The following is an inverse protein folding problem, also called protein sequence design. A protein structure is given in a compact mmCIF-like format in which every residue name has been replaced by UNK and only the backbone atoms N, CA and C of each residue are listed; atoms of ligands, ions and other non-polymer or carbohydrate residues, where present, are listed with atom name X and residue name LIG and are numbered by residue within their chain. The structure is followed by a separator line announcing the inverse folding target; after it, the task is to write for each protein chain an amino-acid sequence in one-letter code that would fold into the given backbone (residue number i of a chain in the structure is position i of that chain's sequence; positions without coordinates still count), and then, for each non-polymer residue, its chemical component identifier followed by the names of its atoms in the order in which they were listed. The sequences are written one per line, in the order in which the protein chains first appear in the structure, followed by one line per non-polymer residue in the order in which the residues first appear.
data_IF_425510739389
#
_entry.id   IF_425510739389
#
_cell.length_a   1.000
_cell.length_b   1.000
_cell.length_c   1.000
_cell.angle_alpha   90.00
_cell.angle_beta   90.00
_cell.angle_gamma   90.00
#
_symmetry.space_group_name_H-M   'P 1'
#
loop_
_entity.id
_entity.type
_entity.pdbx_description
1 polymer ?
#
# COMPACT_ATOMS: atom_id res chain seq x y z
N UNK A 1 -22.06 -15.99 3.26
CA UNK A 1 -21.17 -14.79 2.61
C UNK A 1 -20.15 -14.89 3.27
N UNK A 2 -19.00 -14.74 1.95
CA UNK A 2 -17.92 -14.48 2.18
C UNK A 2 -17.24 -13.72 2.96
N UNK A 3 -16.24 -13.70 4.22
CA UNK A 3 -15.68 -13.10 4.88
C UNK A 3 -13.87 -13.20 4.92
N UNK A 4 -12.70 -12.32 5.20
CA UNK A 4 -11.92 -12.71 5.70
C UNK A 4 -12.04 -13.52 6.64
N UNK A 5 -10.56 -14.35 6.70
CA UNK A 5 -10.11 -15.06 7.90
C UNK A 5 -9.73 -14.04 8.92
N UNK A 6 -8.39 -12.99 8.40
CA UNK A 6 -8.31 -12.48 9.86
C UNK A 6 -8.32 -10.58 9.82
N UNK A 7 -8.26 -10.03 10.56
CA UNK A 7 -8.02 -8.81 10.15
C UNK A 7 -6.96 -8.24 10.37
N UNK A 8 -6.61 -6.95 9.80
CA UNK A 8 -5.79 -6.36 9.21
C UNK A 8 -5.13 -5.52 10.23
N UNK A 9 -5.97 -5.51 11.63
CA UNK A 9 -5.86 -4.54 12.94
C UNK A 9 -5.28 -3.07 12.86
N UNK A 10 -5.28 -2.19 13.45
CA UNK A 10 -4.61 -1.00 13.44
C UNK A 10 -3.37 -0.42 13.68
N UNK A 11 -3.45 0.63 12.93
CA UNK A 11 -2.34 1.03 12.78
C UNK A 11 -1.37 1.05 14.23
N UNK A 12 -0.03 0.24 14.02
CA UNK A 12 0.50 0.02 15.33
C UNK A 12 0.98 1.91 16.47
N UNK A 13 0.60 1.69 17.46
CA UNK A 13 0.64 2.69 19.11
C UNK A 13 2.25 3.30 18.95
N UNK A 14 2.77 2.52 18.71
CA UNK A 14 4.45 2.85 18.63
C UNK A 14 5.04 2.30 17.05
N UNK A 15 5.90 3.18 16.64
CA UNK A 15 6.58 2.44 15.67
C UNK A 15 7.85 2.51 15.83
N UNK A 16 8.19 0.74 15.39
CA UNK A 16 9.33 0.84 14.99
C UNK A 16 9.79 0.09 13.78
N UNK A 17 10.81 -0.14 13.24
CA UNK A 17 10.91 -0.95 11.94
C UNK A 17 10.38 -2.02 11.90
N UNK A 18 10.59 -2.76 12.49
CA UNK A 18 9.53 -3.88 13.29
C UNK A 18 7.89 -3.99 12.96
N UNK A 19 7.69 -3.12 13.68
CA UNK A 19 5.78 -2.79 13.79
C UNK A 19 5.92 -2.60 12.25
N UNK A 20 6.24 -1.46 11.46
CA UNK A 20 6.32 -0.64 10.24
C UNK A 20 5.78 -2.07 9.27
N UNK A 21 6.69 -2.48 9.21
CA UNK A 21 6.94 -4.00 8.20
C UNK A 21 6.15 -4.56 8.45
N UNK A 22 5.68 -5.26 9.65
CA UNK A 22 4.69 -6.13 9.91
C UNK A 22 3.12 -5.70 9.55
N UNK A 23 3.12 -4.64 9.52
CA UNK A 23 1.46 -3.97 9.36
C UNK A 23 1.72 -3.65 8.06
N UNK A 24 2.72 -3.27 7.33
CA UNK A 24 2.67 -3.14 5.72
C UNK A 24 2.58 -4.25 5.15
N UNK A 25 3.23 -5.66 5.48
CA UNK A 25 3.19 -6.77 5.62
C UNK A 25 1.34 -7.59 5.46
N UNK A 26 1.19 -6.98 6.43
CA UNK A 26 -0.39 -7.47 6.49
C UNK A 26 -1.08 -7.21 5.77
N UNK A 27 -1.30 -5.21 5.67
CA UNK A 27 -1.83 -4.85 4.49
C UNK A 27 -1.60 -5.43 3.39
N UNK A 28 -0.57 -5.62 2.46
CA UNK A 28 -0.59 -5.80 0.71
C UNK A 28 -0.50 -7.68 1.12
N UNK A 29 -0.93 -8.69 2.19
CA UNK A 29 -1.36 -9.68 1.98
C UNK A 29 -3.05 -9.88 1.94
N UNK A 30 -3.35 -9.19 2.44
CA UNK A 30 -5.17 -9.16 2.88
C UNK A 30 -6.10 -8.20 1.79
N UNK A 31 -5.06 -7.68 0.95
CA UNK A 31 -5.56 -6.77 -0.19
C UNK A 31 -4.68 -7.41 -1.65
N UNK A 32 -4.71 -8.45 -2.04
CA UNK A 32 -3.56 -8.45 -2.80
C UNK A 32 -4.07 -8.05 -4.14
N UNK A 33 -5.62 -7.56 -4.85
CA UNK A 33 -5.58 -6.58 -5.75
C UNK A 33 -5.64 -5.51 -5.66
N UNK A 34 -4.97 -4.63 -4.91
CA UNK A 34 -4.93 -3.16 -4.78
C UNK A 34 -3.82 -3.15 -5.11
N UNK A 35 -3.48 -2.47 -6.38
CA UNK A 35 -2.30 -2.22 -7.30
C UNK A 35 -0.62 -1.15 -6.61
N UNK A 36 -2.14 -0.27 -6.06
CA UNK A 36 -0.93 0.75 -5.76
C UNK A 36 -0.37 0.36 -4.36
N UNK A 37 -1.25 -0.43 -3.64
CA UNK A 37 -1.16 -0.67 -2.00
C UNK A 37 0.44 -1.10 -1.84
N UNK A 38 1.08 -1.96 -2.70
CA UNK A 38 2.56 -2.38 -2.45
C UNK A 38 3.49 -1.20 -2.46
N UNK A 39 3.29 -0.42 -3.48
CA UNK A 39 4.25 0.89 -3.75
C UNK A 39 4.23 1.69 -2.73
N UNK A 40 2.86 2.13 -2.06
CA UNK A 40 3.02 2.58 -0.44
C UNK A 40 3.12 1.58 0.83
N UNK A 41 2.97 0.42 0.59
CA UNK A 41 4.16 0.14 1.76
C UNK A 41 5.21 -0.07 1.29
N UNK A 42 6.24 -0.31 0.30
CA UNK A 42 7.34 -0.54 0.15
C UNK A 42 7.88 1.36 0.32
N UNK A 43 7.29 2.23 -0.16
CA UNK A 43 7.52 3.88 0.23
C UNK A 43 7.68 3.92 1.97
N UNK A 44 6.50 3.18 2.14
CA UNK A 44 6.91 3.50 4.22
C UNK A 44 7.45 3.01 4.71
N UNK A 45 8.26 1.40 4.10
CA UNK A 45 9.59 0.62 5.02
C UNK A 45 10.54 1.42 4.56
N UNK A 46 10.54 2.25 3.44
CA UNK A 46 11.97 2.84 3.36
C UNK A 46 12.18 3.73 4.28
N UNK A 47 10.85 5.06 4.45
CA UNK A 47 11.05 5.90 5.27
C UNK A 47 11.20 5.31 6.72
N UNK A 48 10.87 4.29 7.10
CA UNK A 48 11.21 3.52 8.26
C UNK A 48 12.34 3.09 8.73
N UNK A 49 13.04 2.46 7.35
CA UNK A 49 14.61 2.17 7.13
C UNK A 49 15.43 3.28 7.39
N UNK A 50 15.09 5.07 6.64
CA UNK A 50 15.82 5.96 6.37
C UNK A 50 16.16 5.96 8.33
N UNK A 51 14.62 6.29 8.81
CA UNK A 51 14.63 6.66 10.37
C UNK A 51 15.30 6.19 11.67
N UNK A 52 15.64 5.25 11.26
CA UNK A 52 16.46 4.33 12.47
C UNK A 52 17.25 2.49 11.87
N UNK A 53 18.36 2.05 12.62
CA UNK A 53 19.32 1.17 11.75
C UNK A 53 18.68 0.16 12.92
N UNK A 54 18.11 -0.03 14.17
CA UNK A 54 17.75 -0.75 14.73
C UNK A 54 15.70 -1.63 14.54
N UNK A 55 15.82 -2.59 14.29
CA UNK A 55 14.28 -3.31 14.05
C UNK A 55 13.42 -2.72 15.32
N UNK A 56 13.94 -2.80 16.51
CA UNK A 56 13.16 -2.20 18.21
C UNK A 56 13.63 -0.59 18.25
N UNK A 57 14.08 -0.26 17.19
CA UNK A 57 14.14 1.33 17.61
C UNK A 57 13.22 2.20 17.41
N UNK A 58 12.40 2.86 18.64
CA UNK A 58 11.50 3.44 18.23
C UNK A 58 11.52 5.02 17.06
N UNK A 59 10.81 4.94 16.27
CA UNK A 59 10.69 5.86 15.29
C UNK A 59 9.71 7.05 15.44
N UNK A 60 10.91 8.14 15.67
CA UNK A 60 9.65 9.75 16.54
C UNK A 60 9.48 10.29 14.94
N UNK A 61 8.74 10.30 14.48
CA UNK A 61 8.35 10.94 13.16
C UNK A 61 7.01 11.10 12.83
N UNK A 62 6.01 12.27 12.74
CA UNK A 62 4.73 12.73 12.38
C UNK A 62 4.81 12.10 10.86
N UNK A 63 5.31 12.13 10.17
CA UNK A 63 5.41 12.16 8.73
C UNK A 63 5.15 11.06 8.32
N UNK A 64 6.06 10.29 9.30
CA UNK A 64 5.65 8.50 8.83
C UNK A 64 4.23 7.91 9.62
N UNK A 65 3.92 8.44 10.34
CA UNK A 65 2.61 8.09 11.04
C UNK A 65 1.37 8.46 10.14
N UNK A 66 1.56 9.55 9.63
CA UNK A 66 0.76 10.16 8.65
C UNK A 66 0.25 9.34 7.54
N UNK A 67 1.63 9.09 7.12
CA UNK A 67 1.42 7.88 5.95
C UNK A 67 0.86 7.04 5.41
N UNK A 68 1.28 5.97 6.99
CA UNK A 68 0.60 5.03 7.50
C UNK A 68 -0.90 5.02 7.35
N UNK A 69 -1.34 6.03 8.48
CA UNK A 69 -2.48 6.27 8.96
C UNK A 69 -3.32 6.38 7.36
N UNK A 70 -2.82 7.47 6.74
CA UNK A 70 -3.53 7.73 5.58
C UNK A 70 -3.84 6.45 4.67
N UNK A 71 -2.65 5.53 4.03
CA UNK A 71 -2.84 4.37 3.98
C UNK A 71 -3.67 3.62 4.21
N UNK A 72 -3.83 3.23 5.86
CA UNK A 72 -5.29 2.24 6.15
C UNK A 72 -6.22 3.13 6.38
N UNK A 73 -6.51 4.07 6.03
CA UNK A 73 -7.55 4.94 5.56
C UNK A 73 -8.55 4.58 4.80
N UNK A 74 -7.10 4.80 3.24
CA UNK A 74 -7.66 4.63 2.47
C UNK A 74 -8.46 3.38 1.72
N UNK A 75 -7.81 2.14 2.25
CA UNK A 75 -8.18 0.90 2.17
C UNK A 75 -9.36 0.58 3.21
N UNK A 76 -9.87 1.22 4.05
CA UNK A 76 -10.87 0.84 5.13
C UNK A 76 -11.90 1.65 4.46
N UNK A 77 -11.88 3.09 3.56
CA UNK A 77 -13.06 4.09 2.96
C UNK A 77 -13.60 2.80 1.75
N UNK A 78 -12.90 2.39 1.10
CA UNK A 78 -13.39 1.57 -0.10
C UNK A 78 -12.35 0.32 0.34
N UNK A 79 -12.80 -0.87 0.67
CA UNK A 79 -12.08 -1.94 0.75
C UNK A 79 -12.15 -2.62 -0.91
N UNK A 80 -10.63 -2.81 -1.15
CA UNK A 80 -10.37 -2.98 -2.84
C UNK A 80 -10.75 -4.40 -3.00
N UNK A 81 -10.58 -5.48 -1.56
CA UNK A 81 -10.87 -6.71 -2.08
C UNK A 81 -12.20 -7.42 -1.34
N UNK A 82 -13.67 -6.34 -1.74
CA UNK A 82 -14.33 -7.06 -1.24
C UNK A 82 -15.68 -7.21 -2.11
N UNK A 83 -16.45 -7.97 -2.02
CA UNK A 83 -17.58 -7.90 -2.95
C UNK A 83 -17.26 -8.53 -4.03
N UNK A 84 -18.20 -9.25 -5.02
CA UNK A 84 -18.09 -9.46 -6.55
C UNK A 84 -17.10 -8.68 -7.81
N UNK A 85 -16.45 -9.15 -8.48
CA UNK A 85 -15.41 -8.55 -9.67
C UNK A 85 -16.17 -9.12 -11.32
N UNK A 86 -17.55 -8.74 -11.40
CA UNK A 86 -18.40 -8.64 -12.25
C UNK A 86 -17.78 -7.51 -13.12
N UNK A 87 -17.39 -7.42 -14.10
CA UNK A 87 -17.40 -5.92 -14.80
C UNK A 87 -17.85 -6.06 -16.13
N UNK A 88 -19.13 -5.49 -16.66
CA UNK A 88 -19.12 -5.66 -18.06
C UNK A 88 -19.83 -3.68 -18.52
N UNK A 89 -19.02 -3.71 -19.62
CA UNK A 89 -19.14 -2.29 -19.97
C UNK A 89 -18.60 -2.36 -21.32
N UNK A 90 -18.86 -1.50 -22.36
CA UNK A 90 -18.81 -0.95 -23.64
C UNK A 90 -17.58 -0.12 -23.48
N UNK A 91 -17.54 0.85 -22.54
CA UNK A 91 -16.80 1.96 -22.24
C UNK A 91 -16.10 2.36 -21.10
N UNK A 92 -14.91 2.42 -21.12
CA UNK A 92 -14.00 2.71 -19.86
C UNK A 92 -13.43 3.77 -19.69
N UNK A 93 -12.95 4.75 -18.79
CA UNK A 93 -12.07 5.98 -18.09
C UNK A 93 -10.60 5.01 -17.93
N UNK A 94 -9.11 5.86 -18.32
CA UNK A 94 -8.23 5.82 -17.67
C UNK A 94 -7.89 6.54 -17.62
N UNK A 95 -7.31 6.42 -16.32
CA UNK A 95 -6.51 7.46 -15.18
C UNK A 95 -5.13 7.51 -15.28
N UNK A 96 -4.50 8.13 -15.14
CA UNK A 96 -3.10 8.20 -15.63
C UNK A 96 -2.35 9.26 -14.54
N UNK A 97 -1.13 9.35 -13.70
CA UNK A 97 -0.73 9.77 -12.99
C UNK A 97 0.84 9.28 -12.86
N UNK A 98 1.72 10.43 -12.99
CA UNK A 98 3.32 10.24 -12.58
C UNK A 98 3.56 11.10 -11.67
N UNK A 99 4.64 11.03 -11.02
CA UNK A 99 5.58 11.58 -10.44
C UNK A 99 7.19 11.48 -10.28
N UNK A 100 7.91 12.16 -9.41
CA UNK A 100 8.79 11.78 -9.73
C UNK A 100 9.58 10.56 -8.43
N UNK A 101 8.37 10.09 -7.78
CA UNK A 101 8.41 8.83 -7.27
C UNK A 101 7.91 7.45 -8.31
N UNK A 102 6.50 7.32 -8.70
CA UNK A 102 6.31 6.71 -9.04
C UNK A 102 5.42 6.84 -10.55
N UNK A 103 4.91 6.05 -10.79
CA UNK A 103 3.76 6.06 -11.84
C UNK A 103 2.61 5.22 -11.86
N UNK A 104 1.05 5.65 -11.81
CA UNK A 104 0.19 5.12 -11.64
C UNK A 104 -0.86 5.08 -12.88
N UNK A 105 -1.67 3.92 -12.86
CA UNK A 105 -2.84 3.51 -13.91
C UNK A 105 -4.07 3.43 -13.24
N UNK A 106 -5.35 3.95 -13.49
CA UNK A 106 -6.40 3.30 -13.09
C UNK A 106 -7.40 3.52 -13.84
N UNK A 107 -8.17 2.28 -14.18
CA UNK A 107 -9.47 1.76 -15.06
C UNK A 107 -10.82 1.81 -14.03
N UNK A 108 -11.30 3.15 -14.55
CA UNK A 108 -12.26 3.48 -14.00
C UNK A 108 -14.12 2.78 -15.07
N UNK A 109 -14.68 2.26 -14.43
CA UNK A 109 -15.33 1.35 -15.60
C UNK A 109 -17.12 2.16 -14.46
N UNK A 110 -17.85 2.78 -15.16
CA UNK A 110 -19.55 3.33 -14.73
C UNK A 110 -19.49 4.10 -13.20
N UNK A 111 -17.99 4.92 -13.35
CA UNK A 111 -17.91 5.40 -12.20
C UNK A 111 -17.27 5.01 -10.58
N UNK A 112 -16.30 3.74 -11.03
CA UNK A 112 -15.92 2.78 -10.01
C UNK A 112 -14.85 2.89 -10.59
N UNK A 113 -13.02 2.66 -9.89
CA UNK A 113 -12.14 1.97 -10.32
C UNK A 113 -12.19 0.13 -10.07
N UNK A 114 -12.02 -0.08 -11.11
CA UNK A 114 -11.69 -1.84 -10.95
C UNK A 114 -10.80 -2.55 -11.16
N UNK A 115 -9.71 -1.79 -11.55
CA UNK A 115 -8.23 -2.28 -11.68
C UNK A 115 -7.58 -1.10 -11.35
N UNK A 116 -6.09 -0.77 -10.87
CA UNK A 116 -5.22 -0.46 -11.09
C UNK A 116 -4.21 -0.80 -10.93
N UNK A 117 -2.68 -0.23 -11.17
CA UNK A 117 -1.72 -0.74 -11.63
C UNK A 117 -0.36 0.47 -10.99
N UNK A 118 0.47 0.25 -10.46
CA UNK A 118 1.65 1.84 -10.10
C UNK A 118 2.55 0.81 -9.92
N UNK A 119 4.16 1.17 -10.76
CA UNK A 119 5.69 0.96 -10.58
C UNK A 119 6.39 2.12 -10.14
N UNK A 120 7.20 2.08 -8.99
CA UNK A 120 8.60 2.91 -8.57
C UNK A 120 9.11 3.35 -10.17
N UNK A 121 9.66 4.14 -10.61
CA UNK A 121 10.51 4.77 -11.51
C UNK A 121 11.74 3.88 -11.65
N UNK A 122 12.06 3.16 -12.84
CA UNK A 122 13.54 2.79 -12.98
C UNK A 122 14.60 3.01 -12.36
N UNK A 123 15.22 4.14 -12.28
CA UNK A 123 16.42 5.01 -11.48
C UNK A 123 16.19 4.65 -9.96
N UNK A 124 15.15 4.15 -9.99
CA UNK A 124 14.70 3.64 -7.77
C UNK A 124 14.92 2.00 -8.19
N UNK A 125 16.17 1.52 -8.46
CA UNK A 125 16.48 0.18 -8.25
C UNK A 125 16.00 -0.57 -7.26
N UNK A 126 14.99 -0.14 -6.43
CA UNK A 126 14.75 -1.01 -4.84
C UNK A 126 13.58 -1.61 -5.28
N UNK A 127 13.19 -2.01 -6.21
CA UNK A 127 12.09 -3.09 -6.58
C UNK A 127 12.20 -4.54 -5.83
N UNK A 128 13.46 -4.78 -5.55
CA UNK A 128 13.64 -5.99 -4.40
C UNK A 128 12.66 -5.62 -2.74
N UNK A 129 11.96 -6.75 -2.74
CA UNK A 129 11.79 -6.86 -1.52
C UNK A 129 12.87 -6.32 -0.41
N UNK A 130 12.86 -5.33 0.54
CA UNK A 130 13.74 -4.77 1.26
C UNK A 130 13.76 -5.61 2.30
N UNK A 131 12.85 -6.77 2.32
CA UNK A 131 12.91 -7.55 3.93
C UNK A 131 13.42 -8.99 3.44
N UNK A 132 14.36 -9.08 2.28
CA UNK A 132 15.17 -9.74 1.76
C UNK A 132 16.80 -9.47 1.99
N UNK A 133 16.90 -8.48 2.30
CA UNK A 133 18.61 -7.39 2.12
C UNK A 133 18.87 -7.51 3.57
N UNK A 134 18.71 -7.98 4.19
CA UNK A 134 19.17 -7.85 5.75
C UNK A 134 19.41 -9.58 6.41
#
# INVERSE_FOLDING_TARGET
MWRRDNDVGEVPDVLTRRSVFSYCGKLVSHFPVCGWLRIAAAYIKRKANDATTSWDEVIDGDELRELIQETALAVKKRDPARGRWDVSAEEAKIWVDASSLAIGVALEVSGSIVEDAAWLRPDDAQHINMAELD
#
